data_IF_819898673205
#
_entry.id   IF_819898673205
#
_cell.length_a   1.000
_cell.length_b   1.000
_cell.length_c   1.000
_cell.angle_alpha   90.00
_cell.angle_beta   90.00
_cell.angle_gamma   90.00
#
_symmetry.space_group_name_H-M   'P 1'
#
loop_
_entity.id
_entity.type
_entity.pdbx_description
1 polymer ?
#
# COMPACT_ATOMS: atom_id res chain seq x y z
N UNK A 1 -42.45 9.38 -12.62
CA UNK A 1 -41.52 10.32 -11.86
C UNK A 1 -40.58 9.23 -11.44
N UNK A 2 -39.86 8.71 -12.44
CA UNK A 2 -38.67 8.00 -11.66
C UNK A 2 -37.45 8.49 -11.26
N UNK A 3 -37.39 8.84 -9.86
CA UNK A 3 -36.20 9.40 -9.13
C UNK A 3 -34.76 8.30 -9.38
N UNK A 4 -33.96 8.76 -10.37
CA UNK A 4 -32.73 8.10 -10.72
C UNK A 4 -31.85 8.15 -9.26
N UNK A 5 -31.69 7.52 -8.52
CA UNK A 5 -30.80 7.32 -7.19
C UNK A 5 -29.41 7.85 -8.18
N UNK A 6 -28.88 8.79 -8.84
CA UNK A 6 -27.41 9.14 -8.95
C UNK A 6 -26.33 8.15 -7.60
N UNK A 7 -25.90 6.84 -7.96
CA UNK A 7 -24.90 6.74 -6.84
C UNK A 7 -23.69 7.45 -7.20
N UNK A 8 -23.31 8.23 -6.50
CA UNK A 8 -21.82 8.83 -6.17
C UNK A 8 -20.80 7.87 -6.22
N UNK A 9 -19.93 7.61 -7.19
CA UNK A 9 -18.76 6.84 -7.15
C UNK A 9 -17.99 7.76 -6.52
N UNK A 10 -17.61 7.71 -5.20
CA UNK A 10 -16.54 8.70 -4.31
C UNK A 10 -15.22 7.84 -5.06
N UNK A 11 -14.35 8.33 -6.29
CA UNK A 11 -12.89 8.05 -6.10
C UNK A 11 -12.10 8.17 -5.19
N UNK A 12 -11.57 6.81 -4.35
CA UNK A 12 -10.84 7.21 -3.57
C UNK A 12 -9.51 7.76 -3.83
N UNK A 13 -9.07 8.94 -3.07
CA UNK A 13 -7.47 9.37 -3.53
C UNK A 13 -6.75 8.53 -3.17
N UNK A 14 -5.08 8.76 -3.52
CA UNK A 14 -4.37 7.71 -3.53
C UNK A 14 -3.82 8.00 -1.84
N UNK A 15 -4.04 8.88 -1.06
CA UNK A 15 -3.43 9.11 -0.01
C UNK A 15 -4.47 8.75 1.17
N UNK A 16 -5.96 8.51 0.34
CA UNK A 16 -6.89 8.29 1.25
C UNK A 16 -6.85 6.68 1.58
N UNK A 17 -6.48 6.17 0.86
CA UNK A 17 -6.21 4.94 0.44
C UNK A 17 -5.25 4.35 1.26
N UNK A 18 -3.59 4.84 1.25
CA UNK A 18 -2.55 4.53 1.82
C UNK A 18 -2.97 4.62 3.68
N UNK A 19 -3.47 5.45 4.12
CA UNK A 19 -3.72 6.03 5.25
C UNK A 19 -4.79 5.10 6.15
N UNK A 20 -5.67 4.50 5.05
CA UNK A 20 -6.93 3.71 5.57
C UNK A 20 -6.34 1.97 5.70
N UNK A 21 -6.02 1.91 4.48
CA UNK A 21 -5.55 0.55 3.81
C UNK A 21 -3.91 -0.04 3.68
N UNK A 22 -3.29 0.76 4.25
CA UNK A 22 -1.55 0.39 4.24
C UNK A 22 -0.76 0.65 5.43
N UNK A 23 0.05 0.06 5.89
CA UNK A 23 0.64 -0.35 7.13
C UNK A 23 1.97 -0.41 6.52
N UNK A 24 2.97 1.00 7.19
CA UNK A 24 3.96 1.27 7.08
C UNK A 24 4.96 0.76 8.18
N UNK A 25 5.86 0.46 7.66
CA UNK A 25 6.76 -0.08 9.03
C UNK A 25 8.40 0.47 9.10
N UNK A 26 8.90 0.57 9.73
CA UNK A 26 10.62 0.59 9.52
C UNK A 26 10.88 -0.05 10.61
N UNK A 27 12.06 -0.52 10.57
CA UNK A 27 12.84 -1.93 11.19
C UNK A 27 13.97 -1.19 11.68
N UNK A 28 14.52 -0.44 11.42
CA UNK A 28 15.71 0.74 12.16
C UNK A 28 17.05 0.02 11.10
N UNK A 29 16.65 -0.21 10.10
CA UNK A 29 18.57 -0.65 9.49
C UNK A 29 18.51 -2.60 9.97
N UNK A 30 17.64 -3.20 10.26
CA UNK A 30 17.70 -4.72 11.27
C UNK A 30 18.17 -5.24 9.67
N UNK A 31 17.49 -5.33 9.17
CA UNK A 31 17.61 -5.69 7.83
C UNK A 31 18.06 -4.84 6.28
N UNK A 32 18.34 -5.40 5.11
CA UNK A 32 18.19 -4.29 4.13
C UNK A 32 17.26 -4.15 3.40
N UNK A 33 16.43 -4.86 3.46
CA UNK A 33 14.28 -4.03 3.38
C UNK A 33 14.16 -3.99 4.40
N UNK A 34 14.57 -2.16 4.66
CA UNK A 34 14.09 -1.69 6.46
C UNK A 34 12.95 -1.71 6.14
N UNK A 35 12.76 -0.96 5.22
CA UNK A 35 10.94 -0.45 5.16
C UNK A 35 10.00 -1.47 4.44
N UNK A 36 9.30 -1.89 5.53
CA UNK A 36 7.56 -2.81 4.76
C UNK A 36 6.51 -2.24 4.65
N UNK A 37 5.97 -1.81 3.58
CA UNK A 37 5.03 -1.88 3.31
C UNK A 37 3.63 -2.85 2.89
N UNK A 38 2.85 -2.82 3.74
CA UNK A 38 1.91 -3.83 3.94
C UNK A 38 0.43 -3.28 3.29
N UNK A 39 -0.41 -3.90 2.72
CA UNK A 39 -1.93 -3.92 1.85
C UNK A 39 -2.75 -4.42 1.99
N UNK A 40 -3.16 -3.65 2.51
CA UNK A 40 -4.73 -4.28 3.47
C UNK A 40 -5.45 -4.46 2.50
N UNK A 41 -5.42 -4.19 1.40
CA UNK A 41 -6.25 -4.93 0.64
C UNK A 41 -5.87 -5.64 -0.58
N UNK A 42 -5.21 -6.84 -0.24
CA UNK A 42 -4.28 -7.52 -1.09
C UNK A 42 -4.08 -8.61 -0.07
N UNK A 43 -5.38 -9.36 0.43
CA UNK A 43 -5.04 -10.19 0.90
C UNK A 43 -4.64 -11.80 0.51
N UNK A 44 -4.16 -12.37 0.85
CA UNK A 44 -3.17 -14.04 0.42
C UNK A 44 -4.14 -14.92 1.01
N UNK A 45 -3.78 -14.90 2.20
CA UNK A 45 -4.20 -15.75 3.10
C UNK A 45 -4.64 -15.37 4.39
N UNK A 46 -5.55 -15.91 5.40
CA UNK A 46 -5.33 -15.49 6.91
C UNK A 46 -4.33 -15.07 7.62
N UNK A 47 -4.40 -13.56 7.34
CA UNK A 47 -3.56 -13.08 8.15
C UNK A 47 -2.59 -12.66 7.60
N UNK A 48 -2.62 -12.89 6.22
CA UNK A 48 -1.36 -12.68 5.20
C UNK A 48 -1.68 -12.11 4.13
N UNK A 49 -0.91 -10.80 3.71
CA UNK A 49 -0.91 -9.73 2.57
C UNK A 49 -0.22 -9.68 1.70
N UNK A 50 0.02 -9.03 0.90
CA UNK A 50 0.32 -8.49 -0.08
C UNK A 50 1.40 -7.38 1.06
N UNK A 51 2.61 -7.22 0.21
CA UNK A 51 3.65 -6.54 0.57
C UNK A 51 4.56 -5.87 -0.28
N UNK A 52 5.24 -4.74 -0.14
CA UNK A 52 6.50 -4.42 0.01
C UNK A 52 8.25 -4.49 0.66
N UNK A 53 8.79 -5.57 0.77
CA UNK A 53 10.05 -5.25 1.39
C UNK A 53 11.06 -3.98 0.62
N UNK A 54 11.60 -2.95 1.13
CA UNK A 54 12.19 -2.15 0.46
C UNK A 54 13.31 -1.42 1.19
N UNK A 55 14.35 -0.68 0.77
CA UNK A 55 15.54 -0.03 1.13
C UNK A 55 15.37 1.42 0.59
N UNK A 56 16.41 2.14 0.91
CA UNK A 56 16.21 3.71 0.56
C UNK A 56 15.89 3.70 -1.31
N UNK A 57 16.27 2.61 -2.23
CA UNK A 57 15.84 3.21 -3.11
C UNK A 57 15.65 1.49 -3.83
N UNK A 58 14.17 1.88 -3.69
CA UNK A 58 13.32 0.67 -4.47
C UNK A 58 13.81 0.34 -5.51
N UNK A 59 13.61 1.17 -6.70
CA UNK A 59 14.24 0.93 -7.90
C UNK A 59 15.08 0.70 -8.42
N UNK A 60 16.17 0.72 -7.64
CA UNK A 60 17.79 0.54 -7.95
C UNK A 60 18.50 -0.31 -7.10
N UNK A 61 17.47 -1.09 -6.07
CA UNK A 61 18.06 -1.86 -4.75
C UNK A 61 16.67 -2.86 -4.62
N UNK A 62 16.55 -2.83 -3.44
CA UNK A 62 15.39 -3.84 -3.07
C UNK A 62 14.19 -3.07 -2.60
N UNK A 63 13.15 -3.42 -3.97
CA UNK A 63 11.42 -3.04 -4.08
C UNK A 63 10.82 -4.19 -4.04
N UNK A 64 11.13 -5.23 -3.63
CA UNK A 64 10.66 -6.63 -3.43
C UNK A 64 9.06 -6.86 -3.09
N UNK A 65 8.00 -7.29 -4.03
CA UNK A 65 6.91 -8.18 -3.94
C UNK A 65 7.05 -9.04 -2.84
N UNK A 66 6.26 -9.10 -1.61
CA UNK A 66 6.29 -10.54 -0.97
C UNK A 66 4.99 -10.36 -0.08
N UNK A 67 4.87 -11.28 1.28
CA UNK A 67 4.04 -11.47 1.85
C UNK A 67 4.43 -11.54 3.30
N UNK A 68 3.46 -10.07 4.15
CA UNK A 68 3.80 -10.18 5.71
C UNK A 68 2.80 -9.74 6.07
N UNK A 69 2.61 -10.79 7.40
CA UNK A 69 1.57 -10.30 8.08
C UNK A 69 1.98 -9.33 8.79
N UNK A 70 0.92 -8.41 8.76
CA UNK A 70 0.96 -6.48 9.56
C UNK A 70 1.37 -6.78 11.49
N UNK A 71 2.56 -6.29 11.70
CA UNK A 71 2.72 -6.30 13.48
C UNK A 71 4.01 -6.01 14.09
N UNK A 72 4.09 -5.80 15.20
CA UNK A 72 5.32 -5.39 15.78
C UNK A 72 6.43 -6.30 14.91
N UNK A 73 6.74 -7.25 14.60
CA UNK A 73 7.61 -7.77 14.17
C UNK A 73 8.51 -7.15 12.92
N UNK A 74 7.68 -6.12 12.39
CA UNK A 74 7.97 -5.24 10.91
C UNK A 74 8.57 -4.49 11.15
N UNK A 75 8.61 -4.25 12.87
CA UNK A 75 9.52 -2.73 13.24
C UNK A 75 8.46 -1.67 13.95
N UNK A 76 8.91 -0.65 13.96
CA UNK A 76 7.39 0.25 14.27
C UNK A 76 6.93 0.93 13.04
N UNK A 77 5.51 1.47 13.25
CA UNK A 77 4.72 1.82 12.53
C UNK A 77 4.78 3.20 12.12
N UNK A 78 5.18 3.82 10.78
CA UNK A 78 5.54 5.11 10.47
C UNK A 78 4.39 5.09 9.31
N UNK A 79 4.06 6.75 9.42
CA UNK A 79 3.63 7.23 7.94
C UNK A 79 4.29 7.55 6.71
N UNK A 80 3.38 7.46 5.54
CA UNK A 80 4.38 7.80 4.15
C UNK A 80 5.30 8.92 4.50
N UNK A 81 4.62 9.81 4.88
CA UNK A 81 6.31 11.35 5.11
C UNK A 81 7.67 10.69 5.60
N UNK A 82 7.24 9.66 6.84
CA UNK A 82 8.53 9.05 7.43
C UNK A 82 9.24 8.40 6.27
N UNK A 83 9.24 7.91 5.31
CA UNK A 83 9.52 7.30 4.37
C UNK A 83 10.74 8.24 3.19
N UNK A 84 12.08 7.56 3.38
CA UNK A 84 12.48 8.02 1.84
C UNK A 84 11.77 8.10 0.62
N UNK A 85 11.95 9.27 -0.02
CA UNK A 85 10.97 9.56 -1.34
C UNK A 85 10.82 8.62 -2.44
N UNK A 86 11.62 7.98 -2.38
CA UNK A 86 11.76 6.75 -3.68
C UNK A 86 10.59 5.68 -3.16
N UNK A 87 10.75 5.33 -1.86
CA UNK A 87 9.90 4.49 -1.43
C UNK A 87 8.15 4.82 -1.23
N UNK A 88 8.74 6.27 -1.00
CA UNK A 88 6.80 7.03 -0.43
C UNK A 88 6.37 6.69 -2.48
N UNK A 89 7.02 6.96 -3.11
CA UNK A 89 6.46 7.70 -4.82
C UNK A 89 6.06 5.30 -5.32
N UNK A 90 6.84 4.45 -4.60
CA UNK A 90 7.23 2.87 -4.93
C UNK A 90 5.19 2.79 -4.20
N UNK A 91 5.23 3.40 -2.82
CA UNK A 91 3.62 3.01 -2.18
C UNK A 91 2.63 3.85 -3.23
N UNK A 92 2.90 4.99 -3.94
CA UNK A 92 1.96 5.43 -4.15
C UNK A 92 1.64 5.03 -5.73
N UNK A 93 2.79 4.73 -5.87
CA UNK A 93 2.05 3.74 -7.59
C UNK A 93 1.33 2.46 -7.46
N UNK A 94 1.80 1.48 -6.36
CA UNK A 94 1.04 0.52 -6.17
C UNK A 94 -0.32 0.28 -5.62
N UNK A 95 -0.03 1.82 -5.01
CA UNK A 95 -1.66 1.85 -5.02
C UNK A 95 -2.43 2.51 -6.12
N UNK A 96 -2.35 3.70 -6.54
CA UNK A 96 -2.48 3.70 -7.87
C UNK A 96 -3.05 3.04 -8.77
N UNK A 97 -1.85 2.22 -8.63
CA UNK A 97 -2.34 1.04 -9.46
C UNK A 97 -3.75 -0.04 -9.49
N UNK A 98 -3.79 -0.05 -7.97
CA UNK A 98 -5.31 -0.64 -7.36
C UNK A 98 -5.98 -0.16 -7.43
N UNK A 99 -6.19 1.29 -7.20
CA UNK A 99 -7.58 2.31 -7.18
C UNK A 99 -8.20 1.67 -8.84
N UNK A 100 -7.13 2.04 -10.02
CA UNK A 100 -7.26 1.76 -11.49
C UNK A 100 -8.07 0.74 -11.87
N UNK A 101 -7.45 -0.49 -11.55
CA UNK A 101 -7.53 -2.16 -11.17
C UNK A 101 -9.36 -1.63 -10.76
N UNK A 102 -9.33 -1.22 -9.61
CA UNK A 102 -11.09 -1.17 -9.24
C UNK A 102 -11.86 -0.57 -10.20
N UNK A 103 -11.67 0.60 -10.25
CA UNK A 103 -12.38 1.53 -11.46
C UNK A 103 -12.59 0.43 -12.58
N UNK A 104 -11.98 0.02 -13.38
CA UNK A 104 -12.26 -0.61 -14.49
C UNK A 104 -13.06 -1.80 -14.37
N UNK A 105 -13.45 -2.44 -13.49
CA UNK A 105 -14.16 -3.42 -12.84
C UNK A 105 -14.85 -3.64 -12.28
N UNK A 106 -15.92 -1.89 -12.33
CA UNK A 106 -17.21 -1.86 -12.00
C UNK A 106 -18.21 -1.33 -13.47
N UNK A 107 -17.07 -1.09 -14.16
CA UNK A 107 -17.86 -0.65 -15.97
C UNK A 107 -18.31 -1.56 -16.63
N UNK A 108 -18.30 -2.65 -15.83
CA UNK A 108 -19.04 -4.08 -16.60
C UNK A 108 -19.99 -4.41 -15.88
#
# INVERSE_FOLDING_TARGET
MHQQLAVRQASLSVEAVISKRVRLYDNGGKTLDRYTAVYLFDRERTGMYGARGMNESPFHGIGAYCSAAPGRHLGRRVSLADLPSDCQRLVRTDVGSFIAAQTESQAD
#
